data_IF_853032133427
#
_entry.id   IF_853032133427
#
_cell.length_a   1.000
_cell.length_b   1.000
_cell.length_c   1.000
_cell.angle_alpha   90.00
_cell.angle_beta   90.00
_cell.angle_gamma   90.00
#
_symmetry.space_group_name_H-M   'P 1'
#
loop_
_entity.id
_entity.type
_entity.pdbx_description
1 polymer ?
#
# COMPACT_ATOMS: atom_id res chain seq x y z
N UNK A 1 24.68 3.47 -17.73
CA UNK A 1 23.68 2.35 -18.13
C UNK A 1 23.24 1.47 -16.78
N UNK A 2 24.21 0.43 -16.67
CA UNK A 2 23.94 -0.79 -15.90
C UNK A 2 23.79 0.12 -13.73
N UNK A 3 24.39 1.15 -13.58
CA UNK A 3 24.32 2.02 -12.38
C UNK A 3 23.03 2.29 -12.16
N UNK A 4 22.17 3.15 -13.07
CA UNK A 4 20.87 3.82 -13.05
C UNK A 4 19.93 2.49 -13.22
N UNK A 5 20.12 1.62 -13.82
CA UNK A 5 18.86 0.73 -13.84
C UNK A 5 18.98 -0.30 -12.56
N UNK A 6 20.35 -0.68 -11.87
CA UNK A 6 20.32 -1.02 -10.63
C UNK A 6 19.48 -0.40 -9.41
N UNK A 7 19.79 1.12 -9.62
CA UNK A 7 19.28 2.01 -8.75
C UNK A 7 17.77 2.14 -8.57
N UNK A 8 17.41 1.95 -10.02
CA UNK A 8 15.96 2.17 -10.34
C UNK A 8 15.02 1.12 -9.69
N UNK A 9 15.55 -0.40 -9.93
CA UNK A 9 15.44 -1.31 -9.28
C UNK A 9 15.27 -1.75 -7.73
N UNK A 10 16.78 -1.14 -7.13
CA UNK A 10 16.83 -0.76 -5.76
C UNK A 10 15.44 0.13 -5.03
N UNK A 11 15.63 0.81 -5.75
CA UNK A 11 14.39 2.02 -5.13
C UNK A 11 12.89 1.17 -5.14
N UNK A 12 12.57 0.88 -6.49
CA UNK A 12 11.74 -0.08 -6.69
C UNK A 12 10.95 -1.00 -5.50
N UNK A 13 12.25 -1.97 -5.36
CA UNK A 13 12.21 -3.37 -4.61
C UNK A 13 12.04 -2.29 -3.05
N UNK A 14 12.87 -1.17 -2.65
CA UNK A 14 12.83 -0.76 -1.41
C UNK A 14 11.42 0.20 -0.89
N UNK A 15 11.11 0.66 -2.24
CA UNK A 15 9.41 1.35 -1.87
C UNK A 15 8.25 0.01 -1.77
N UNK A 16 8.55 -1.02 -2.17
CA UNK A 16 7.56 -2.43 -2.23
C UNK A 16 7.56 -2.95 -0.62
N UNK A 17 9.33 -2.95 -0.32
CA UNK A 17 9.44 -4.09 1.19
C UNK A 17 8.81 -2.89 1.89
N UNK A 18 8.86 -1.42 1.88
CA UNK A 18 8.52 -0.20 2.70
C UNK A 18 6.76 -0.24 2.74
N UNK A 19 5.91 -0.29 1.53
CA UNK A 19 5.05 -0.47 1.18
C UNK A 19 4.12 -1.85 1.79
N UNK A 20 5.01 -2.83 2.15
CA UNK A 20 4.92 -4.27 2.28
C UNK A 20 4.36 -3.99 4.38
N UNK A 21 5.79 -3.56 4.43
CA UNK A 21 5.80 -3.49 5.96
C UNK A 21 4.75 -2.58 6.52
N UNK A 22 4.50 -1.04 6.26
CA UNK A 22 3.53 -0.15 6.27
C UNK A 22 2.15 -0.73 6.29
N UNK A 23 1.52 -1.83 5.06
CA UNK A 23 0.59 -2.86 5.23
C UNK A 23 0.52 -3.95 6.39
N UNK A 24 1.42 -4.10 7.22
CA UNK A 24 0.65 -4.82 8.12
C UNK A 24 1.11 -4.52 9.77
N UNK A 25 2.17 -3.11 9.54
CA UNK A 25 2.44 -2.35 10.85
C UNK A 25 1.25 -0.76 11.14
N UNK A 26 0.79 -0.17 10.03
CA UNK A 26 -0.15 0.69 10.16
C UNK A 26 -1.51 0.28 11.18
N UNK A 27 -1.78 1.42 12.40
CA UNK A 27 -2.91 1.32 13.44
C UNK A 27 -4.35 1.65 12.56
N UNK A 28 -4.24 2.77 11.83
CA UNK A 28 -5.32 3.82 11.27
C UNK A 28 -5.78 2.72 9.28
N UNK A 29 -6.37 3.16 8.69
CA UNK A 29 -6.50 2.45 7.60
C UNK A 29 -6.24 3.90 6.85
N UNK A 30 -6.41 5.11 7.47
CA UNK A 30 -6.47 6.40 6.80
C UNK A 30 -5.03 6.73 6.92
N UNK A 31 -4.21 6.02 7.24
CA UNK A 31 -2.37 6.52 7.58
C UNK A 31 -1.90 7.08 6.57
N UNK A 32 -1.23 8.59 5.99
CA UNK A 32 -1.04 9.05 5.30
C UNK A 32 0.05 8.34 4.42
N UNK A 33 1.01 8.06 5.00
CA UNK A 33 2.29 7.29 4.50
C UNK A 33 2.01 6.02 3.56
N UNK A 34 0.94 5.33 4.41
CA UNK A 34 0.54 4.21 3.66
C UNK A 34 -0.66 4.77 2.25
N UNK A 35 -1.50 5.90 2.59
CA UNK A 35 -2.28 5.57 1.44
C UNK A 35 -1.34 6.70 0.29
N UNK A 36 -0.81 7.09 0.66
CA UNK A 36 0.37 7.74 -0.45
C UNK A 36 0.94 6.60 -1.30
N UNK A 37 1.52 5.61 -0.84
CA UNK A 37 1.63 4.55 -1.46
C UNK A 37 0.79 3.51 -2.65
N UNK A 38 -0.11 3.36 -1.52
CA UNK A 38 -0.94 2.31 -1.77
C UNK A 38 -2.30 2.76 -2.74
N UNK A 39 -2.58 4.06 -3.09
CA UNK A 39 -3.46 4.65 -4.03
C UNK A 39 -2.89 4.47 -5.33
N UNK A 40 -1.25 4.59 -5.34
CA UNK A 40 -0.80 4.47 -6.86
C UNK A 40 -0.43 2.98 -6.98
N UNK A 41 -0.51 2.61 -6.38
CA UNK A 41 -0.20 0.57 -6.60
C UNK A 41 -1.13 0.27 -8.16
N UNK A 42 -0.34 -0.62 -8.72
CA UNK A 42 -0.92 -1.27 -9.55
C UNK A 42 -2.40 -1.93 -8.67
N UNK A 43 -3.71 -2.29 -9.89
CA UNK A 43 -4.93 -2.42 -9.28
C UNK A 43 -5.13 -4.12 -8.21
N UNK A 44 -4.17 -4.94 -8.55
CA UNK A 44 -3.79 -5.94 -7.94
C UNK A 44 -3.64 -6.02 -6.70
N UNK A 45 -1.84 -5.35 -6.82
CA UNK A 45 -1.52 -5.32 -5.29
C UNK A 45 -1.91 -3.77 -4.24
N UNK A 46 -2.66 -3.00 -4.76
CA UNK A 46 -3.57 -2.26 -4.48
C UNK A 46 -5.10 -3.10 -3.72
N UNK A 47 -5.90 -3.71 -4.34
CA UNK A 47 -7.02 -4.79 -3.61
C UNK A 47 -5.97 -5.52 -2.84
N UNK A 48 -5.21 -6.14 -2.79
CA UNK A 48 -4.68 -6.94 -1.86
C UNK A 48 -4.42 -6.43 -0.38
N UNK A 49 -3.94 -5.44 -0.49
CA UNK A 49 -3.71 -4.44 0.93
C UNK A 49 -4.71 -3.50 1.36
N UNK A 50 -5.74 -3.43 0.36
CA UNK A 50 -6.97 -2.98 1.35
C UNK A 50 -7.38 -4.02 2.06
N UNK A 51 -7.80 -5.18 1.34
CA UNK A 51 -8.43 -6.05 1.89
C UNK A 51 -7.49 -6.97 3.15
N UNK A 52 -6.01 -6.63 3.38
CA UNK A 52 -5.32 -7.41 4.27
C UNK A 52 -5.78 -6.44 4.96
N UNK A 53 -5.54 -4.65 5.19
CA UNK A 53 -6.14 -3.52 6.37
C UNK A 53 -6.96 -3.63 6.44
N UNK A 54 -8.35 -3.99 5.60
CA UNK A 54 -9.19 -4.16 6.21
C UNK A 54 -9.57 -5.45 6.89
N UNK A 55 -9.04 -6.48 6.62
CA UNK A 55 -9.10 -7.33 7.43
C UNK A 55 -8.62 -7.36 9.14
N UNK A 56 -7.50 -6.52 9.03
CA UNK A 56 -6.55 -6.50 10.14
C UNK A 56 -7.43 -5.76 11.18
N UNK A 57 -7.75 -4.54 10.76
CA UNK A 57 -8.11 -3.45 11.45
C UNK A 57 -9.37 -3.29 12.10
N UNK A 58 -10.54 -4.26 10.84
CA UNK A 58 -11.83 -3.70 11.41
C UNK A 58 -12.68 -2.76 11.25
N UNK A 59 -12.17 -2.00 10.68
CA UNK A 59 -12.26 -0.42 10.81
C UNK A 59 -13.89 -0.06 10.27
N UNK A 60 -14.75 0.78 11.19
CA UNK A 60 -16.07 0.88 11.10
C UNK A 60 -16.49 1.93 9.92
N UNK A 61 -15.27 2.45 9.57
CA UNK A 61 -15.56 3.85 8.84
C UNK A 61 -15.66 3.83 7.35
N UNK A 62 -15.51 4.97 6.50
CA UNK A 62 -15.45 4.36 5.02
C UNK A 62 -14.37 4.41 4.51
N UNK A 63 -14.30 3.83 3.01
CA UNK A 63 -13.04 3.03 2.68
C UNK A 63 -11.77 4.26 2.64
N UNK A 64 -10.77 3.97 3.19
CA UNK A 64 -9.48 5.15 2.82
C UNK A 64 -9.19 5.44 1.25
N UNK A 65 -8.69 6.21 1.05
CA UNK A 65 -8.19 6.70 -0.36
C UNK A 65 -7.93 6.04 -1.21
N UNK A 66 -8.33 5.66 -2.56
CA UNK A 66 -7.59 4.37 -3.30
C UNK A 66 -8.27 2.60 -3.06
N UNK A 67 -8.72 2.86 -2.14
CA UNK A 67 -9.41 1.71 -1.54
C UNK A 67 -11.20 1.37 -1.66
N UNK A 68 -12.06 1.99 -2.40
CA UNK A 68 -13.12 2.57 -2.70
C UNK A 68 -13.64 1.23 -3.49
N UNK A 69 -13.73 0.46 -4.30
CA UNK A 69 -13.97 -0.27 -5.20
C UNK A 69 -13.56 -1.64 -4.30
N UNK A 70 -12.01 -1.66 -3.35
CA UNK A 70 -11.74 -2.83 -2.40
C UNK A 70 -12.38 -2.94 -1.06
N UNK A 71 -13.19 -2.58 -0.29
CA UNK A 71 -13.19 -2.15 0.61
C UNK A 71 -14.75 -2.33 1.28
N UNK A 72 -15.33 -3.07 0.08
CA UNK A 72 -17.13 -3.74 0.46
C UNK A 72 -16.25 -4.91 0.99
#
# INVERSE_FOLDING_TARGET
MRSLLGLIVGVVIGVGAFWVYMTYTIASPDDPGWVAINSRLPGAAREWSCKLVKNRLKPLGPAPIGCEEHWG
#
